data_IF_314042013486
#
_entry.id   IF_314042013486
#
_cell.length_a   1.000
_cell.length_b   1.000
_cell.length_c   1.000
_cell.angle_alpha   90.00
_cell.angle_beta   90.00
_cell.angle_gamma   90.00
#
_symmetry.space_group_name_H-M   'P 1'
#
loop_
_entity.id
_entity.type
_entity.pdbx_description
1 polymer ?
#
# COMPACT_ATOMS: atom_id res chain seq x y z
N UNK A 1 -1.79 -28.76 23.41
CA UNK A 1 -2.10 -27.54 22.29
C UNK A 1 -1.06 -27.07 21.09
N UNK A 2 -2.07 -27.78 20.18
CA UNK A 2 -1.18 -27.72 18.45
C UNK A 2 -1.13 -26.22 18.12
N UNK A 3 0.44 -25.61 18.58
CA UNK A 3 0.59 -24.63 17.95
C UNK A 3 1.25 -24.42 16.30
N UNK A 4 0.86 -24.11 15.13
CA UNK A 4 1.91 -24.67 14.07
C UNK A 4 3.37 -24.08 14.12
N UNK A 5 2.63 -22.56 14.78
CA UNK A 5 3.25 -21.28 14.58
C UNK A 5 3.71 -20.83 16.22
N UNK A 6 5.47 -21.26 16.39
CA UNK A 6 5.54 -19.97 17.58
C UNK A 6 5.30 -18.54 17.37
N UNK A 7 4.88 -17.63 18.74
CA UNK A 7 4.84 -16.97 18.51
C UNK A 7 5.37 -15.81 17.58
N UNK A 8 4.63 -15.06 17.25
CA UNK A 8 5.78 -13.51 16.67
C UNK A 8 6.10 -12.81 17.77
N UNK A 9 7.43 -12.50 17.27
CA UNK A 9 8.16 -11.44 17.94
C UNK A 9 7.51 -10.32 18.05
N UNK A 10 7.29 -9.51 18.94
CA UNK A 10 6.65 -8.29 18.42
C UNK A 10 7.45 -7.19 17.63
N UNK A 11 8.69 -7.76 17.33
CA UNK A 11 9.22 -6.90 15.73
C UNK A 11 9.00 -7.37 14.63
N UNK A 12 8.95 -8.51 14.69
CA UNK A 12 8.43 -9.35 13.42
C UNK A 12 6.54 -8.78 13.18
N UNK A 13 5.99 -8.54 13.83
CA UNK A 13 4.73 -8.43 14.28
C UNK A 13 4.41 -6.84 13.71
N UNK A 14 5.32 -5.86 13.89
CA UNK A 14 5.67 -4.53 13.27
C UNK A 14 6.10 -4.40 12.14
N UNK A 15 6.83 -5.06 11.58
CA UNK A 15 7.43 -5.49 10.52
C UNK A 15 6.53 -5.72 9.63
N UNK A 16 5.79 -6.62 9.87
CA UNK A 16 4.84 -7.32 8.83
C UNK A 16 3.61 -6.10 9.19
N UNK A 17 3.20 -5.61 9.86
CA UNK A 17 2.07 -4.35 9.44
C UNK A 17 2.59 -3.28 8.64
N UNK A 18 3.87 -3.05 9.18
CA UNK A 18 4.42 -1.93 8.48
C UNK A 18 4.55 -2.27 6.92
N UNK A 19 5.14 -3.28 6.59
CA UNK A 19 5.17 -4.24 4.80
C UNK A 19 4.08 -4.20 4.46
N UNK A 20 2.99 -4.55 5.24
CA UNK A 20 1.61 -5.31 4.61
C UNK A 20 0.79 -3.84 4.95
N UNK A 21 1.12 -2.87 5.01
CA UNK A 21 0.47 -1.20 4.95
C UNK A 21 1.11 -0.55 3.69
N UNK A 22 2.98 -0.37 3.94
CA UNK A 22 3.67 0.46 3.01
C UNK A 22 3.99 -0.66 1.73
N UNK A 23 3.47 -1.43 1.49
CA UNK A 23 4.19 -2.25 0.17
C UNK A 23 2.82 -1.70 -0.68
N UNK A 24 1.76 -2.18 -0.39
CA UNK A 24 0.71 -2.26 -1.37
C UNK A 24 0.24 -0.47 -1.81
N UNK A 25 0.30 0.71 -0.75
CA UNK A 25 0.52 1.89 -0.99
C UNK A 25 1.38 2.79 -1.69
N UNK A 26 3.25 1.80 -1.72
CA UNK A 26 3.96 2.16 -2.50
C UNK A 26 3.90 1.59 -3.80
N UNK A 27 3.48 0.35 -4.15
CA UNK A 27 3.28 -0.40 -5.31
C UNK A 27 2.15 0.54 -6.11
N UNK A 28 1.18 0.45 -5.61
CA UNK A 28 0.39 1.35 -6.20
C UNK A 28 0.62 2.49 -6.71
N UNK A 29 1.54 3.41 -6.15
CA UNK A 29 1.97 4.45 -6.70
C UNK A 29 2.93 4.50 -7.61
N UNK A 30 3.94 3.79 -7.29
CA UNK A 30 4.89 3.65 -8.69
C UNK A 30 4.72 3.27 -9.53
N UNK A 31 3.45 1.86 -9.61
CA UNK A 31 2.59 2.01 -11.22
C UNK A 31 1.79 3.04 -11.17
N UNK A 32 1.16 3.87 -10.52
CA UNK A 32 0.12 4.78 -11.11
C UNK A 32 1.27 6.32 -11.85
N UNK A 33 2.49 6.28 -11.05
CA UNK A 33 3.38 7.09 -12.16
C UNK A 33 3.75 7.28 -13.29
N UNK A 34 3.95 6.14 -13.43
CA UNK A 34 4.29 5.78 -14.85
C UNK A 34 3.24 5.91 -15.98
N UNK A 35 3.93 5.26 -17.45
CA UNK A 35 2.40 5.46 -18.35
C UNK A 35 1.97 3.82 -18.92
N UNK A 36 2.04 2.92 -17.76
CA UNK A 36 1.77 1.67 -18.18
C UNK A 36 -0.01 1.26 -18.19
N UNK A 37 -0.29 2.25 -17.24
CA UNK A 37 -1.78 2.25 -17.29
C UNK A 37 -2.40 3.57 -17.12
N UNK A 38 -3.43 3.75 -17.92
CA UNK A 38 -4.73 4.91 -18.26
C UNK A 38 -5.03 5.58 -16.70
N UNK A 39 -4.46 6.67 -16.51
CA UNK A 39 -5.15 7.42 -15.55
C UNK A 39 -6.31 7.27 -14.81
N UNK A 40 -7.16 7.23 -15.76
CA UNK A 40 -8.75 7.11 -15.66
C UNK A 40 -8.88 6.01 -15.08
N UNK A 41 -8.20 4.73 -15.06
CA UNK A 41 -8.33 3.53 -14.70
C UNK A 41 -7.57 3.60 -13.10
N UNK A 42 -6.08 4.05 -12.82
CA UNK A 42 -5.76 4.06 -11.98
C UNK A 42 -5.10 5.56 -11.68
N UNK A 43 -5.73 6.36 -11.24
CA UNK A 43 -4.93 7.79 -10.88
C UNK A 43 -4.26 7.81 -9.80
N UNK A 44 -3.13 8.52 -9.89
CA UNK A 44 -2.15 8.63 -8.55
C UNK A 44 -2.43 8.82 -7.75
N UNK A 45 -1.66 9.18 -6.67
CA UNK A 45 -1.82 9.92 -5.37
C UNK A 45 -2.30 11.30 -5.46
N UNK A 46 -1.41 12.17 -6.20
CA UNK A 46 -2.01 13.27 -6.43
C UNK A 46 -3.00 13.75 -6.92
N UNK A 47 -3.30 12.55 -8.32
CA UNK A 47 -4.81 13.36 -8.82
C UNK A 47 -5.56 13.28 -8.02
N UNK A 48 -5.82 12.11 -6.88
CA UNK A 48 -6.74 11.46 -6.24
C UNK A 48 -6.73 13.16 -4.97
N UNK A 49 -5.94 13.13 -4.29
CA UNK A 49 -5.41 14.38 -3.61
C UNK A 49 -6.25 15.67 -4.38
N UNK A 50 -5.99 15.98 -6.13
CA UNK A 50 -6.76 17.29 -5.97
C UNK A 50 -7.81 17.14 -6.46
N UNK A 51 -8.41 15.84 -6.97
CA UNK A 51 -10.12 14.99 -6.72
C UNK A 51 -10.58 15.62 -5.38
N UNK A 52 -10.24 15.31 -4.37
CA UNK A 52 -10.76 15.31 -2.86
C UNK A 52 -10.55 17.39 -2.88
N UNK A 53 -9.97 18.44 -3.40
CA UNK A 53 -9.75 19.42 -2.88
C UNK A 53 -10.98 20.36 -4.12
N UNK A 54 -10.70 19.94 -4.85
CA UNK A 54 -11.41 21.03 -5.80
C UNK A 54 -12.58 20.13 -6.68
N UNK A 55 -13.31 19.63 -5.51
CA UNK A 55 -14.79 18.93 -5.84
C UNK A 55 -15.87 20.44 -6.35
#
# INVERSE_FOLDING_TARGET
>A
MWAIRGPLSRRQTWLFAALGLLAPLGLWWLVSSGSAVDKVFLPGPVDVFNRLVTW
#
